data_IF_111864510477
#
_entry.id   IF_111864510477
#
_cell.length_a   1.000
_cell.length_b   1.000
_cell.length_c   1.000
_cell.angle_alpha   90.00
_cell.angle_beta   90.00
_cell.angle_gamma   90.00
#
_symmetry.space_group_name_H-M   'P 1'
#
loop_
_entity.id
_entity.type
_entity.pdbx_description
1 polymer ?
#
# COMPACT_ATOMS: atom_id res chain seq x y z
N UNK A 1 12.01 -0.74 -31.65
CA UNK A 1 11.97 -0.59 -30.36
C UNK A 1 11.29 0.72 -30.09
N UNK A 2 10.71 1.81 -31.15
CA UNK A 2 10.07 2.78 -30.83
C UNK A 2 8.70 2.65 -31.11
N UNK A 3 8.39 1.93 -31.47
CA UNK A 3 6.44 0.87 -31.61
C UNK A 3 6.46 0.88 -29.83
N UNK A 4 7.52 0.16 -29.03
CA UNK A 4 7.17 -0.91 -27.97
C UNK A 4 7.10 0.68 -26.72
N UNK A 5 8.02 1.83 -27.69
CA UNK A 5 7.49 2.97 -25.95
C UNK A 5 6.43 3.41 -26.63
N UNK A 6 6.00 3.34 -27.66
CA UNK A 6 4.78 4.32 -28.22
C UNK A 6 3.27 3.80 -27.60
N UNK A 7 3.19 2.69 -26.78
CA UNK A 7 2.29 2.07 -26.18
C UNK A 7 2.34 2.33 -24.63
N UNK A 8 3.45 3.17 -24.01
CA UNK A 8 3.20 3.89 -22.48
C UNK A 8 2.67 4.99 -22.55
N UNK A 9 1.58 5.10 -21.65
CA UNK A 9 1.34 6.58 -21.23
C UNK A 9 2.19 6.72 -19.97
N UNK A 10 1.86 7.98 -19.82
CA UNK A 10 2.28 8.41 -18.52
C UNK A 10 1.42 8.78 -17.80
N UNK A 11 1.83 8.84 -16.12
CA UNK A 11 0.64 9.14 -15.30
C UNK A 11 -0.21 10.75 -15.76
N UNK A 12 -1.33 10.92 -15.64
CA UNK A 12 -2.32 9.81 -14.92
C UNK A 12 -2.76 8.60 -15.58
N UNK A 13 -2.37 8.47 -17.01
CA UNK A 13 -3.05 7.60 -17.76
C UNK A 13 -2.41 6.14 -17.83
N UNK A 14 -0.64 5.58 -16.88
CA UNK A 14 -0.22 4.80 -17.54
C UNK A 14 -0.76 3.08 -17.23
N UNK A 15 -1.77 3.33 -16.09
CA UNK A 15 -2.25 1.79 -16.04
C UNK A 15 -3.34 0.99 -17.06
N UNK A 16 -3.36 0.36 -17.16
CA UNK A 16 -4.21 -0.34 -17.81
C UNK A 16 -5.55 -0.49 -17.57
N UNK A 17 -6.39 0.12 -18.04
CA UNK A 17 -7.93 0.25 -17.93
C UNK A 17 -9.08 -1.30 -17.98
N UNK A 18 -8.01 -2.49 -18.47
CA UNK A 18 -8.87 -3.68 -18.61
C UNK A 18 -8.40 -4.48 -17.51
N UNK A 19 -7.19 -4.60 -16.85
CA UNK A 19 -6.66 -4.95 -15.58
C UNK A 19 -7.37 -5.04 -14.41
N UNK A 20 -8.43 -6.35 -14.52
CA UNK A 20 -8.86 -6.85 -13.35
C UNK A 20 -8.16 -7.91 -12.83
N UNK A 21 -7.22 -7.80 -12.47
CA UNK A 21 -6.37 -9.34 -11.89
C UNK A 21 -6.06 -8.76 -10.09
N UNK A 22 -5.68 -9.47 -9.63
CA UNK A 22 -5.81 -9.27 -7.77
C UNK A 22 -4.32 -8.65 -7.50
N UNK A 23 -4.00 -8.33 -8.06
CA UNK A 23 -2.18 -7.20 -8.29
C UNK A 23 -2.57 -5.94 -7.27
N UNK A 24 -3.91 -5.96 -7.27
CA UNK A 24 -4.74 -4.61 -6.97
C UNK A 24 -4.24 -4.77 -5.10
N UNK A 25 -4.17 -5.62 -4.87
CA UNK A 25 -3.85 -5.93 -3.41
C UNK A 25 -2.88 -5.90 -2.98
N UNK A 26 -1.88 -6.26 -3.35
CA UNK A 26 -0.08 -6.31 -2.95
C UNK A 26 0.39 -4.66 -2.51
N UNK A 27 0.08 -3.81 -3.18
CA UNK A 27 -0.01 -2.40 -2.82
C UNK A 27 -0.58 -1.99 -1.65
N UNK A 28 -1.55 -2.55 -1.22
CA UNK A 28 -2.55 -2.25 -0.26
C UNK A 28 -1.57 -2.03 1.51
N UNK A 29 -0.81 -3.21 1.40
CA UNK A 29 0.00 -3.39 2.41
C UNK A 29 1.02 -2.55 2.98
N UNK A 30 1.85 -1.71 2.27
CA UNK A 30 2.92 -0.79 2.06
C UNK A 30 2.18 0.55 2.73
N UNK A 31 0.46 0.53 2.07
CA UNK A 31 -0.26 1.80 2.36
C UNK A 31 -0.99 2.39 3.67
N UNK A 32 -1.70 0.66 3.69
CA UNK A 32 -2.11 0.59 5.25
C UNK A 32 -1.32 1.29 6.33
N UNK A 33 -0.07 -0.09 6.02
CA UNK A 33 1.50 0.47 7.30
C UNK A 33 2.18 1.87 7.40
N UNK A 34 1.36 2.64 6.43
CA UNK A 34 2.19 4.25 6.26
C UNK A 34 0.73 4.83 6.20
N UNK A 35 -0.51 4.49 6.42
CA UNK A 35 -1.41 5.75 6.56
C UNK A 35 -3.10 5.06 7.58
N UNK A 36 -2.57 3.82 7.71
CA UNK A 36 -3.88 3.23 9.14
C UNK A 36 -4.24 4.74 9.62
N UNK A 37 -5.63 4.69 9.90
CA UNK A 37 -6.08 6.05 11.06
C UNK A 37 -5.83 7.27 10.48
N UNK A 38 -5.14 7.61 9.44
CA UNK A 38 -5.26 8.84 8.34
C UNK A 38 -6.71 9.45 7.28
N UNK A 39 -6.64 10.25 7.07
CA UNK A 39 -7.40 10.71 6.40
C UNK A 39 -7.16 10.43 4.73
N UNK A 40 -5.91 10.10 4.28
CA UNK A 40 -5.13 10.33 3.16
C UNK A 40 -5.11 8.98 2.65
N UNK A 41 -5.53 7.69 3.64
CA UNK A 41 -5.48 6.33 3.54
C UNK A 41 -6.40 6.29 2.12
N UNK A 42 -7.85 6.57 1.99
CA UNK A 42 -8.46 6.52 0.58
C UNK A 42 -7.46 6.65 -0.65
N UNK A 43 -6.87 8.23 -0.67
CA UNK A 43 -6.10 8.80 -1.76
C UNK A 43 -5.10 8.08 -1.98
N UNK A 44 -4.73 7.51 -1.08
CA UNK A 44 -3.22 7.27 -1.31
C UNK A 44 -3.26 5.34 -2.15
N UNK A 45 -4.49 4.94 -1.86
CA UNK A 45 -5.22 3.52 -2.12
C UNK A 45 -5.62 4.01 -3.89
N UNK A 46 -6.28 5.28 -4.06
CA UNK A 46 -6.91 5.15 -5.60
C UNK A 46 -5.39 5.53 -6.41
N UNK A 47 -4.81 6.27 -6.03
CA UNK A 47 -3.71 6.86 -7.18
C UNK A 47 -2.69 5.43 -6.82
N UNK A 48 -2.39 4.61 -6.03
CA UNK A 48 -1.35 3.65 -6.22
C UNK A 48 -1.49 2.16 -7.40
N UNK A 49 -3.58 2.24 -6.97
CA UNK A 49 -3.81 1.43 -7.60
C UNK A 49 -3.75 1.91 -9.16
N UNK A 50 -3.98 3.23 -9.32
CA UNK A 50 -4.24 3.85 -10.92
C UNK A 50 -2.89 3.92 -11.79
N UNK A 51 -1.96 3.74 -10.79
CA UNK A 51 -0.96 3.53 -11.23
C UNK A 51 -0.09 2.43 -12.22
N UNK A 52 -1.06 1.26 -11.88
CA UNK A 52 -1.09 -0.03 -12.57
C UNK A 52 -2.34 -0.35 -13.61
N UNK A 53 -3.52 -0.26 -12.72
CA UNK A 53 -4.70 -0.81 -13.10
C UNK A 53 -5.59 0.58 -12.78
N UNK A 54 -6.04 1.24 -14.13
CA UNK A 54 -6.60 2.29 -13.83
C UNK A 54 -8.08 1.55 -14.26
N UNK A 55 -8.92 1.53 -13.36
CA UNK A 55 -10.23 1.10 -13.45
C UNK A 55 -10.82 1.01 -12.09
N UNK A 56 -12.02 1.66 -12.15
CA UNK A 56 -12.68 1.60 -10.88
C UNK A 56 -13.04 0.34 -9.90
N UNK A 57 -13.22 -0.55 -10.91
CA UNK A 57 -13.19 -1.91 -9.85
C UNK A 57 -11.92 -2.26 -9.20
N UNK A 58 -10.69 -2.38 -9.86
CA UNK A 58 -9.66 -2.35 -8.96
C UNK A 58 -9.21 -1.47 -8.02
N UNK A 59 -9.80 -0.16 -8.08
CA UNK A 59 -9.68 0.50 -6.97
C UNK A 59 -10.60 -0.01 -5.73
N UNK A 60 -12.08 -0.30 -6.42
CA UNK A 60 -12.93 -0.35 -5.37
C UNK A 60 -12.59 -1.78 -4.26
N UNK A 61 -12.15 -2.94 -4.89
CA UNK A 61 -11.25 -4.23 -4.46
C UNK A 61 -10.18 -3.68 -3.69
N UNK A 62 -9.18 -3.05 -3.93
CA UNK A 62 -8.22 -2.38 -3.49
C UNK A 62 -8.68 -1.83 -1.80
N UNK A 63 -9.77 -0.99 -1.72
CA UNK A 63 -9.66 -0.04 -0.89
C UNK A 63 -10.84 -1.02 0.07
N UNK A 64 -11.52 -1.89 -0.61
CA UNK A 64 -12.14 -2.71 0.95
C UNK A 64 -11.47 -4.02 1.00
N UNK A 65 -9.86 -4.07 0.61
CA UNK A 65 -8.93 -4.42 1.16
C UNK A 65 -8.24 -3.86 2.01
N UNK A 66 -8.09 -2.83 2.02
CA UNK A 66 -7.25 -1.37 2.47
C UNK A 66 -8.54 -1.50 4.49
N UNK A 67 -9.35 -1.40 3.72
CA UNK A 67 -10.62 -0.83 5.04
C UNK A 67 -10.66 -2.18 6.16
N UNK A 68 -10.04 -3.27 5.61
CA UNK A 68 -9.99 -4.81 6.59
C UNK A 68 -9.08 -4.46 7.52
N UNK A 69 -7.82 -4.58 6.40
CA UNK A 69 -6.33 -4.82 6.97
C UNK A 69 -6.00 -3.12 7.60
N UNK A 70 -6.65 -2.00 7.33
CA UNK A 70 -6.92 -1.29 8.41
C UNK A 70 -7.22 -1.12 9.94
N UNK A 71 -8.79 -1.61 10.04
CA UNK A 71 -9.20 -2.59 11.01
C UNK A 71 -8.55 -3.20 11.57
N UNK A 72 -7.89 -4.20 11.11
CA UNK A 72 -6.98 -5.70 11.66
C UNK A 72 -6.01 -4.73 12.35
N UNK A 73 -4.81 -3.86 11.81
CA UNK A 73 -3.59 -3.17 12.21
C UNK A 73 -4.14 -2.29 13.37
N UNK A 74 -5.28 -1.69 13.48
CA UNK A 74 -5.60 -0.45 14.64
C UNK A 74 -6.07 -1.58 15.64
N UNK A 75 -7.03 -2.81 15.66
CA UNK A 75 -6.87 -3.57 16.45
C UNK A 75 -6.07 -4.24 17.34
N UNK A 76 -5.02 -4.40 16.72
CA UNK A 76 -3.81 -4.97 17.21
C UNK A 76 -4.23 -6.48 16.87
N UNK A 77 -2.81 -7.59 17.71
CA UNK A 77 -3.16 -8.80 17.87
C UNK A 77 -4.34 -9.36 18.01
N UNK A 78 -5.21 -9.32 18.54
CA UNK A 78 -6.59 -9.11 19.13
C UNK A 78 -7.45 -9.27 17.98
N UNK A 79 -7.32 -9.12 16.47
CA UNK A 79 -8.27 -9.16 15.80
C UNK A 79 -7.78 -10.23 14.66
N UNK A 80 -6.97 -10.81 15.06
CA UNK A 80 -6.83 -12.72 14.28
C UNK A 80 -7.21 -13.32 15.71
N UNK A 81 -8.32 -14.46 15.07
CA UNK A 81 -8.74 -15.32 16.41
C UNK A 81 -7.57 -16.02 16.44
N UNK A 82 -7.56 -16.80 17.85
CA UNK A 82 -5.96 -17.80 17.71
C UNK A 82 -6.24 -19.24 17.06
N UNK A 83 -7.73 -19.67 16.89
CA UNK A 83 -7.85 -20.34 15.90
C UNK A 83 -6.75 -20.12 14.20
N UNK A 84 -7.39 -19.36 14.15
CA UNK A 84 -6.23 -18.63 13.04
C UNK A 84 -4.68 -18.58 12.77
N UNK A 85 -4.46 -18.26 14.18
CA UNK A 85 -3.03 -17.67 14.33
C UNK A 85 -2.61 -19.21 14.70
N UNK A 86 -3.20 -20.28 14.92
CA UNK A 86 -2.48 -21.29 15.22
C UNK A 86 -2.30 -22.35 13.91
N UNK A 87 -2.87 -21.87 13.01
CA UNK A 87 -2.96 -22.64 11.83
C UNK A 87 -2.07 -22.02 10.66
N UNK A 88 -1.49 -20.50 10.76
CA UNK A 88 -0.81 -20.03 10.37
C UNK A 88 0.63 -19.86 10.10
N UNK A 89 0.98 -20.70 9.00
CA UNK A 89 2.55 -21.49 9.09
C UNK A 89 4.06 -19.84 9.35
N UNK A 90 4.52 -20.29 9.99
CA UNK A 90 5.67 -19.31 10.72
C UNK A 90 4.82 -18.35 11.30
N UNK A 91 3.61 -18.17 11.67
CA UNK A 91 2.83 -16.88 12.36
C UNK A 91 3.98 -16.07 13.79
N UNK A 92 4.45 -17.13 15.12
CA UNK A 92 5.37 -17.11 15.92
C UNK A 92 6.45 -16.92 15.61
N UNK A 93 7.27 -16.62 14.48
CA UNK A 93 8.52 -16.70 13.63
C UNK A 93 8.07 -15.10 13.36
N UNK A 94 7.27 -15.12 12.58
CA UNK A 94 6.93 -13.66 12.19
C UNK A 94 6.90 -12.47 13.20
N UNK A 95 6.26 -12.93 14.42
CA UNK A 95 6.26 -12.19 15.66
C UNK A 95 7.62 -11.43 15.96
N UNK A 96 7.80 -12.91 16.25
CA UNK A 96 9.38 -12.34 16.99
C UNK A 96 10.41 -11.85 15.76
N UNK A 97 10.32 -12.11 14.32
CA UNK A 97 11.10 -11.06 13.88
C UNK A 97 10.57 -9.81 13.47
N UNK A 98 9.25 -9.07 13.73
CA UNK A 98 8.59 -8.15 13.99
C UNK A 98 9.53 -7.33 15.31
N UNK A 99 9.14 -7.77 16.26
CA UNK A 99 9.77 -7.32 17.60
C UNK A 99 10.71 -7.04 17.62
N UNK A 100 11.71 -7.92 16.68
CA UNK A 100 12.98 -7.74 16.82
C UNK A 100 13.62 -6.44 15.74
N UNK A 101 12.90 -6.06 14.50
CA UNK A 101 13.03 -4.88 13.66
C UNK A 101 12.26 -3.91 14.22
N UNK A 102 11.23 -3.46 15.00
CA UNK A 102 11.01 -2.73 16.07
C UNK A 102 12.10 -2.28 16.80
N UNK A 103 12.68 -3.10 17.74
CA UNK A 103 13.96 -2.56 18.32
C UNK A 103 15.02 -2.24 18.08
N UNK A 104 15.68 -2.73 16.60
CA UNK A 104 16.70 -2.44 15.89
C UNK A 104 16.15 -0.92 14.85
N UNK A 105 14.77 0.06 15.30
CA UNK A 105 14.34 1.10 14.46
C UNK A 105 15.36 1.93 14.72
N UNK A 106 15.58 2.66 13.56
CA UNK A 106 16.37 3.87 13.82
C UNK A 106 15.81 4.87 14.07
N UNK A 107 16.17 6.15 14.71
CA UNK A 107 15.47 6.79 15.39
C UNK A 107 15.09 7.93 13.93
N UNK A 108 13.74 8.27 13.90
CA UNK A 108 13.03 9.37 12.96
C UNK A 108 13.72 10.24 12.52
N UNK A 109 14.48 10.50 11.31
CA UNK A 109 15.21 10.79 10.95
C UNK A 109 14.32 12.68 10.83
N UNK A 110 15.36 13.48 11.03
CA UNK A 110 14.60 15.08 11.35
C UNK A 110 14.09 15.11 10.05
N UNK A 111 12.98 15.52 9.75
CA UNK A 111 12.28 15.69 8.57
C UNK A 111 13.02 17.27 7.56
N UNK A 112 13.46 17.60 6.82
CA UNK A 112 14.50 18.15 6.08
C UNK A 112 13.41 18.46 5.89
N UNK A 113 12.68 19.99 6.11
CA UNK A 113 11.72 20.93 5.56
C UNK A 113 12.29 21.16 4.26
N UNK A 114 11.09 20.34 3.61
CA UNK A 114 11.48 20.32 1.78
C UNK A 114 11.29 21.85 1.45
N UNK A 115 12.65 22.63 1.16
CA UNK A 115 12.55 23.78 0.83
C UNK A 115 11.07 23.47 -0.46
N UNK A 116 10.30 24.59 -0.75
CA UNK A 116 9.32 24.77 -1.66
C UNK A 116 9.64 24.66 -2.85
N UNK A 117 10.23 24.10 -3.56
CA UNK A 117 10.87 24.51 -4.60
C UNK A 117 10.53 23.63 -5.80
N UNK A 118 9.62 24.98 -6.31
CA UNK A 118 8.24 24.83 -7.51
C UNK A 118 9.26 24.60 -8.50
N UNK A 119 8.55 23.30 -8.89
CA UNK A 119 9.24 22.73 -10.29
C UNK A 119 8.72 23.51 -11.76
N UNK A 120 9.03 24.13 -12.38
CA UNK A 120 8.79 24.30 -13.68
C UNK A 120 8.30 22.92 -14.80
N UNK A 121 6.83 22.76 -14.75
CA UNK A 121 6.34 22.54 -16.01
C UNK A 121 7.50 23.10 -17.19
N UNK A 122 7.87 22.55 -18.25
CA UNK A 122 8.29 22.28 -19.37
C UNK A 122 7.68 20.76 -20.42
#
# INVERSE_FOLDING_TARGET
MEALLDGGHGWPECGDPRDTQANNFVKVVPLVARFAGLPELEAAVDAAVRAQQNNDEAVAYAMAAALVLERVVQSGPTAIPDAWRSQTRLYGTVEVLAEQLVEHRPPPQPQQQQASGMVPVV
#
